data_IF_922427852513
#
_entry.id   IF_922427852513
#
_cell.length_a   1.000
_cell.length_b   1.000
_cell.length_c   1.000
_cell.angle_alpha   90.00
_cell.angle_beta   90.00
_cell.angle_gamma   90.00
#
_symmetry.space_group_name_H-M   'P 1'
#
loop_
_entity.id
_entity.type
_entity.pdbx_description
1 polymer ?
#
# COMPACT_ATOMS: atom_id res chain seq x y z
N UNK A 1 -2.09 -39.59 59.23
CA UNK A 1 -3.39 -39.21 58.21
C UNK A 1 -3.73 -38.03 57.75
N UNK A 2 -2.59 -37.06 56.85
CA UNK A 2 -2.98 -35.85 56.27
C UNK A 2 -1.96 -35.69 55.09
N UNK A 3 -1.42 -36.62 54.43
CA UNK A 3 -0.33 -36.39 53.16
C UNK A 3 -1.52 -36.38 51.98
N UNK A 4 -3.08 -36.75 52.16
CA UNK A 4 -3.61 -36.67 50.78
C UNK A 4 -4.22 -35.84 50.02
N UNK A 5 -4.38 -34.26 51.10
CA UNK A 5 -4.63 -32.88 50.36
C UNK A 5 -3.99 -32.77 50.08
N UNK A 6 -2.42 -32.40 50.53
CA UNK A 6 -1.30 -31.47 49.27
C UNK A 6 -1.20 -32.44 48.65
N UNK A 7 -1.26 -33.52 48.06
CA UNK A 7 -0.66 -34.46 46.51
C UNK A 7 -2.08 -33.60 45.69
N UNK A 8 -3.32 -33.82 46.65
CA UNK A 8 -4.87 -33.75 45.05
C UNK A 8 -4.36 -31.66 44.98
N UNK A 9 -3.77 -31.03 45.56
CA UNK A 9 -4.09 -29.67 45.36
C UNK A 9 -2.55 -29.48 44.18
N UNK A 10 -1.76 -30.23 44.77
CA UNK A 10 -0.31 -29.74 44.01
C UNK A 10 -0.88 -30.50 42.47
N UNK A 11 -1.58 -31.27 42.38
CA UNK A 11 -2.02 -32.12 41.18
C UNK A 11 -3.33 -31.28 40.09
N UNK A 12 -3.95 -30.13 41.03
CA UNK A 12 -4.73 -29.11 40.49
C UNK A 12 -4.02 -28.16 40.10
N UNK A 13 -2.77 -27.60 40.57
CA UNK A 13 -2.43 -26.79 40.36
C UNK A 13 -1.70 -26.98 38.84
N UNK A 14 -0.75 -28.21 39.08
CA UNK A 14 0.13 -28.66 37.73
C UNK A 14 -0.90 -28.53 36.40
N UNK A 15 -2.28 -28.96 36.53
CA UNK A 15 -3.31 -29.40 35.56
C UNK A 15 -3.75 -28.13 34.93
N UNK A 16 -3.34 -26.57 36.14
CA UNK A 16 -4.47 -25.40 35.37
C UNK A 16 -3.04 -25.15 34.20
N UNK A 17 -1.50 -25.14 34.89
CA UNK A 17 -0.65 -24.74 33.52
C UNK A 17 -0.48 -25.50 32.39
N UNK A 18 -1.14 -26.63 32.18
CA UNK A 18 -1.37 -26.67 30.46
C UNK A 18 -2.54 -26.34 30.01
N UNK A 19 -3.53 -25.74 30.24
CA UNK A 19 -4.50 -24.69 29.93
C UNK A 19 -4.26 -23.42 29.25
N UNK A 20 -3.06 -22.64 29.09
CA UNK A 20 -2.69 -21.35 29.01
C UNK A 20 -3.09 -21.61 27.30
N UNK A 21 -3.26 -21.15 26.54
CA UNK A 21 -3.62 -21.27 24.90
C UNK A 21 -2.38 -20.95 24.07
N UNK A 22 -1.57 -22.14 23.87
CA UNK A 22 -0.49 -22.17 23.08
C UNK A 22 -0.73 -21.04 21.56
N UNK A 23 -0.45 -19.53 22.02
CA UNK A 23 -0.33 -18.54 20.82
C UNK A 23 0.84 -19.51 19.35
N UNK A 24 0.32 -20.21 19.03
CA UNK A 24 0.61 -20.69 17.73
C UNK A 24 1.30 -19.51 16.53
N UNK A 25 2.32 -20.21 16.66
CA UNK A 25 2.90 -19.01 15.31
C UNK A 25 1.99 -19.68 13.88
N UNK A 26 2.10 -18.45 13.21
CA UNK A 26 0.61 -18.19 12.13
C UNK A 26 1.33 -18.07 11.01
N UNK A 27 1.09 -17.89 9.95
CA UNK A 27 1.85 -17.33 8.96
C UNK A 27 0.49 -16.53 8.08
N UNK A 28 0.74 -15.19 7.71
CA UNK A 28 -0.06 -14.06 7.41
C UNK A 28 0.32 -14.06 6.14
N UNK A 29 -0.78 -14.20 5.25
CA UNK A 29 -0.76 -14.06 3.50
C UNK A 29 -1.28 -12.48 3.54
N UNK A 30 -0.36 -11.29 2.94
CA UNK A 30 -0.47 -10.33 2.89
C UNK A 30 -0.60 -9.78 1.28
N UNK A 31 -1.97 -9.89 0.61
CA UNK A 31 -1.70 -9.42 -0.53
C UNK A 31 -1.99 -7.82 -0.79
N UNK A 32 -0.80 -7.20 -1.04
CA UNK A 32 -0.25 -5.28 -0.92
C UNK A 32 -0.08 -5.20 -1.87
N UNK A 33 -0.80 -3.87 -2.67
CA UNK A 33 -0.87 -2.76 -3.20
C UNK A 33 0.70 -2.64 -3.55
N UNK A 34 1.46 -2.38 -4.97
CA UNK A 34 3.45 -2.40 -4.73
C UNK A 34 3.49 -0.96 -4.36
N UNK A 35 2.97 0.13 -4.28
CA UNK A 35 3.53 0.96 -3.68
C UNK A 35 3.77 1.14 -1.98
N UNK A 36 2.88 0.62 -1.28
CA UNK A 36 3.15 0.22 0.00
C UNK A 36 4.00 -1.20 0.65
N UNK A 37 4.37 -1.77 -0.35
CA UNK A 37 5.25 -2.66 -0.25
C UNK A 37 6.59 -2.22 0.59
N UNK A 38 7.01 -1.39 0.31
CA UNK A 38 8.68 -1.30 1.14
C UNK A 38 8.22 -0.69 2.94
N UNK A 39 6.90 -0.17 3.05
CA UNK A 39 6.43 0.67 4.15
C UNK A 39 5.90 -1.13 5.06
N UNK A 40 5.45 -2.18 4.34
CA UNK A 40 4.86 -3.11 4.85
C UNK A 40 6.58 -4.02 5.36
N UNK A 41 7.22 -4.17 4.27
CA UNK A 41 8.61 -4.83 4.70
C UNK A 41 8.87 -4.01 6.14
N UNK A 42 9.00 -3.16 6.25
CA UNK A 42 9.54 -2.42 8.02
C UNK A 42 7.81 -2.70 8.75
N UNK A 43 7.04 -2.51 9.12
CA UNK A 43 6.48 -2.76 9.45
C UNK A 43 6.08 -4.83 9.69
N UNK A 44 6.40 -5.67 8.84
CA UNK A 44 7.01 -7.15 9.18
C UNK A 44 7.64 -6.77 9.86
N UNK A 45 9.06 -6.07 10.28
CA UNK A 45 10.51 -6.44 10.61
C UNK A 45 9.72 -6.07 12.20
N UNK A 46 8.84 -4.90 12.77
CA UNK A 46 8.49 -4.64 13.80
C UNK A 46 7.22 -5.66 14.20
N UNK A 47 6.68 -6.16 13.65
CA UNK A 47 5.30 -6.81 14.08
C UNK A 47 6.20 -8.35 14.59
N UNK A 48 7.08 -9.03 13.37
CA UNK A 48 7.69 -10.10 14.02
C UNK A 48 8.42 -10.39 14.61
N UNK A 49 9.26 -8.80 15.40
CA UNK A 49 10.03 -8.82 16.33
C UNK A 49 9.11 -8.96 18.07
N UNK A 50 8.08 -8.32 17.76
CA UNK A 50 6.93 -8.36 19.03
C UNK A 50 6.04 -9.61 19.18
N UNK A 51 6.17 -10.91 17.88
CA UNK A 51 5.47 -11.50 17.75
C UNK A 51 5.68 -13.02 17.59
N UNK A 52 5.41 -13.69 17.45
CA UNK A 52 5.81 -15.47 17.00
C UNK A 52 5.05 -15.55 15.15
N UNK A 53 4.20 -14.67 14.78
CA UNK A 53 3.93 -14.65 13.49
C UNK A 53 4.61 -14.26 12.64
N UNK A 54 4.47 -14.69 11.67
CA UNK A 54 4.95 -14.21 10.23
C UNK A 54 4.15 -13.60 9.23
N UNK A 55 5.03 -12.45 8.00
CA UNK A 55 4.41 -11.85 7.28
C UNK A 55 4.98 -12.27 5.96
N UNK A 56 3.82 -12.84 5.35
CA UNK A 56 4.13 -13.18 3.91
C UNK A 56 3.26 -12.34 3.33
N UNK A 57 4.77 -11.19 2.52
CA UNK A 57 3.98 -10.25 1.28
C UNK A 57 4.14 -10.63 -0.13
N UNK A 58 2.80 -10.61 -0.44
CA UNK A 58 2.59 -11.01 -1.77
C UNK A 58 2.14 -9.59 -2.80
N UNK A 59 3.10 -9.36 -3.57
CA UNK A 59 3.08 -7.71 -3.82
C UNK A 59 2.42 -8.12 -5.36
N UNK A 60 1.70 -6.78 -6.02
CA UNK A 60 0.96 -6.80 -6.87
C UNK A 60 -0.04 -5.25 -7.21
N UNK A 61 -0.33 -5.32 -8.24
CA UNK A 61 -1.54 -3.98 -8.69
C UNK A 61 -2.57 -4.22 -7.70
N UNK A 62 -3.58 -2.95 -6.74
CA UNK A 62 -4.89 -3.15 -6.03
C UNK A 62 -5.99 -4.29 -7.05
N UNK A 63 -6.46 -4.07 -8.46
CA UNK A 63 -6.93 -4.97 -9.48
C UNK A 63 -6.60 -6.24 -9.60
N UNK A 64 -4.91 -7.05 -9.30
CA UNK A 64 -4.51 -8.17 -9.86
C UNK A 64 -4.87 -8.78 -8.47
N UNK A 65 -5.17 -8.16 -7.42
CA UNK A 65 -5.00 -8.81 -6.12
C UNK A 65 -6.98 -8.71 -6.00
N UNK A 66 -7.07 -8.14 -6.11
CA UNK A 66 -9.14 -7.82 -5.79
C UNK A 66 -9.45 -9.27 -6.78
N UNK A 67 -8.86 -9.22 -7.92
CA UNK A 67 -9.61 -10.02 -9.05
C UNK A 67 -9.27 -11.86 -8.25
N UNK A 68 -7.49 -11.77 -7.84
CA UNK A 68 -7.46 -13.05 -6.71
C UNK A 68 -8.29 -13.37 -5.68
N UNK A 69 -8.71 -12.33 -5.05
CA UNK A 69 -9.22 -12.32 -3.82
C UNK A 69 -10.82 -13.10 -4.43
N UNK A 70 -11.85 -12.38 -5.41
CA UNK A 70 -12.57 -12.98 -5.96
C UNK A 70 -12.65 -14.46 -6.41
N UNK A 71 -11.46 -14.98 -6.48
CA UNK A 71 -11.93 -16.00 -7.24
C UNK A 71 -10.96 -16.80 -5.90
N UNK A 72 -10.90 -16.72 -4.84
CA UNK A 72 -11.14 -17.33 -4.13
C UNK A 72 -9.35 -17.53 -3.38
N UNK A 73 -7.99 -16.47 -4.03
CA UNK A 73 -6.80 -16.58 -3.32
C UNK A 73 -7.09 -16.69 -1.60
N UNK A 74 -5.85 -17.54 -1.20
CA UNK A 74 -6.05 -17.65 0.04
C UNK A 74 -4.97 -16.58 0.69
N UNK A 75 -5.70 -15.37 0.80
CA UNK A 75 -5.05 -13.97 1.43
C UNK A 75 -5.63 -13.99 2.33
N UNK A 76 -5.26 -13.81 4.08
CA UNK A 76 -5.69 -12.90 5.28
C UNK A 76 -5.75 -11.70 5.09
N UNK A 77 -5.05 -10.60 4.72
CA UNK A 77 -5.54 -9.46 4.83
C UNK A 77 -5.18 -8.39 3.14
N UNK A 78 -6.24 -7.95 2.82
CA UNK A 78 -6.30 -7.25 1.92
C UNK A 78 -5.37 -5.52 1.97
N UNK A 79 -4.27 -5.00 1.57
CA UNK A 79 -4.12 -3.63 1.63
C UNK A 79 -4.03 -3.12 0.24
N UNK A 80 -5.32 -2.37 -0.38
CA UNK A 80 -5.56 -1.38 -1.38
C UNK A 80 -4.92 -0.53 -1.47
N UNK A 81 -4.82 -0.14 -2.91
CA UNK A 81 -4.34 1.87 -3.10
C UNK A 81 -5.58 2.17 -3.38
N UNK A 82 -6.87 1.92 -2.88
CA UNK A 82 -7.92 2.86 -3.79
C UNK A 82 -9.07 1.98 -2.36
N UNK A 83 -10.27 2.90 -2.12
CA UNK A 83 -11.47 2.74 -1.12
C UNK A 83 -12.50 1.81 -2.56
N UNK A 84 -12.25 2.07 -3.65
CA UNK A 84 -13.77 1.05 -4.31
C UNK A 84 -13.37 -0.26 -4.54
N UNK A 85 -12.17 -0.92 -4.64
CA UNK A 85 -12.43 -2.26 -4.68
C UNK A 85 -12.47 -3.16 -3.31
N UNK A 86 -12.02 -2.60 -1.71
CA UNK A 86 -12.42 -2.68 -0.74
C UNK A 86 -13.84 -2.57 -0.87
N UNK A 87 -14.21 -1.64 -0.78
CA UNK A 87 -15.83 -1.63 -0.60
C UNK A 87 -16.95 -3.07 -2.02
N UNK A 88 -16.16 -2.52 -3.02
CA UNK A 88 -17.02 -4.23 -4.15
C UNK A 88 -16.50 -5.33 -3.19
N UNK A 89 -15.60 -5.51 -2.43
CA UNK A 89 -15.47 -6.59 -1.46
C UNK A 89 -16.51 -7.04 -0.69
N UNK A 90 -16.16 -6.28 0.32
CA UNK A 90 -18.15 -5.82 0.85
C UNK A 90 -19.36 -6.29 0.86
N UNK A 91 -19.92 -6.39 -0.99
CA UNK A 91 -20.70 -6.59 -1.66
C UNK A 91 -20.91 -7.30 -2.06
N UNK A 92 -19.83 -8.62 -1.72
CA UNK A 92 -19.91 -9.91 -1.96
C UNK A 92 -20.27 -10.06 -0.21
N UNK A 93 -21.44 -11.56 -1.07
CA UNK A 93 -21.70 -12.08 0.76
C UNK A 93 -20.51 -12.81 1.42
N UNK A 94 -19.73 -13.30 0.97
CA UNK A 94 -18.28 -13.83 2.10
C UNK A 94 -18.19 -13.08 2.59
N UNK A 95 -17.34 -11.84 2.16
CA UNK A 95 -16.88 -10.61 2.74
C UNK A 95 -17.94 -9.53 3.45
N UNK A 96 -18.87 -9.65 2.95
CA UNK A 96 -20.19 -8.39 3.78
C UNK A 96 -19.99 -7.95 5.09
N UNK A 97 -18.95 -8.60 6.14
CA UNK A 97 -18.85 -8.57 7.36
C UNK A 97 -17.65 -8.96 7.66
N UNK A 98 -16.70 -8.40 6.81
CA UNK A 98 -15.37 -8.39 6.78
C UNK A 98 -15.15 -6.48 7.25
N UNK A 99 -13.93 -6.66 8.07
CA UNK A 99 -13.46 -5.62 8.83
C UNK A 99 -12.68 -4.69 7.56
N UNK A 100 -13.00 -3.42 7.36
CA UNK A 100 -12.17 -2.52 6.54
C UNK A 100 -12.08 -1.08 7.33
N UNK A 101 -10.83 -0.65 7.08
CA UNK A 101 -10.63 0.27 7.49
C UNK A 101 -9.39 1.41 6.84
N UNK A 102 -9.67 2.49 6.57
CA UNK A 102 -8.40 3.02 5.78
C UNK A 102 -6.50 3.00 6.75
N UNK A 103 -5.81 2.67 5.97
CA UNK A 103 -4.68 2.34 6.64
C UNK A 103 -3.20 3.87 6.27
N UNK A 104 -3.83 4.27 4.84
CA UNK A 104 -2.72 5.43 4.59
C UNK A 104 -3.57 6.06 3.67
N UNK A 105 -3.40 7.49 3.09
CA UNK A 105 -2.90 8.42 1.69
C UNK A 105 -1.68 8.33 0.96
N UNK A 106 -1.97 7.94 0.07
CA UNK A 106 -1.06 7.99 -1.02
C UNK A 106 -0.48 9.59 -1.55
N UNK A 107 0.54 9.75 -2.04
CA UNK A 107 0.98 11.00 -2.96
C UNK A 107 1.72 10.55 -4.35
N UNK A 108 0.90 11.46 -5.30
CA UNK A 108 1.85 10.82 -6.66
C UNK A 108 2.64 12.01 -6.36
N UNK A 109 4.44 11.42 -7.29
CA UNK A 109 5.26 12.28 -7.66
C UNK A 109 5.53 12.28 -8.91
N UNK A 110 6.00 13.52 -9.72
CA UNK A 110 7.02 13.19 -10.92
C UNK A 110 8.26 12.39 -10.63
N UNK A 111 9.03 11.78 -10.95
CA UNK A 111 10.40 11.44 -10.78
C UNK A 111 11.22 11.44 -12.05
N UNK A 112 12.49 12.06 -12.39
CA UNK A 112 13.08 11.57 -13.35
C UNK A 112 14.76 11.18 -12.77
N UNK A 113 14.95 10.30 -13.48
CA UNK A 113 16.34 9.95 -13.57
C UNK A 113 17.84 11.02 -13.58
N UNK A 114 18.56 11.29 -12.77
CA UNK A 114 20.02 12.16 -12.87
C UNK A 114 19.24 13.20 -13.25
N UNK A 115 17.86 13.82 -13.30
CA UNK A 115 17.31 15.25 -13.77
C UNK A 115 17.71 16.34 -12.66
N UNK A 116 17.86 17.04 -13.13
CA UNK A 116 18.08 18.73 -11.93
C UNK A 116 16.19 18.95 -11.46
N UNK A 117 16.10 20.12 -10.85
CA UNK A 117 14.89 19.72 -9.93
C UNK A 117 13.62 19.99 -10.60
N UNK A 118 12.98 18.78 -10.54
CA UNK A 118 11.84 18.68 -11.18
C UNK A 118 10.64 19.80 -10.82
N UNK A 119 9.18 20.32 -11.54
CA UNK A 119 8.82 21.09 -11.06
C UNK A 119 7.27 20.39 -12.39
N UNK A 120 6.28 21.04 -12.21
CA UNK A 120 4.60 21.12 -13.15
C UNK A 120 5.52 21.44 -14.69
N UNK A 121 6.26 22.44 -14.70
CA UNK A 121 6.53 22.73 -16.35
C UNK A 121 7.72 21.52 -16.87
N UNK A 122 8.11 20.92 -16.23
CA UNK A 122 8.89 19.41 -16.39
C UNK A 122 8.28 18.64 -17.19
N UNK A 123 7.40 18.33 -16.47
CA UNK A 123 6.00 17.23 -17.44
C UNK A 123 5.91 18.02 -18.73
N UNK A 124 5.14 19.30 -18.54
CA UNK A 124 4.84 20.08 -19.86
C UNK A 124 5.41 19.93 -20.57
N UNK A 125 6.83 20.35 -20.44
CA UNK A 125 7.69 20.72 -21.37
C UNK A 125 7.90 19.60 -22.20
N UNK A 126 8.31 18.57 -21.12
CA UNK A 126 8.67 16.91 -21.97
C UNK A 126 7.66 16.79 -22.90
N UNK A 127 6.48 16.75 -22.55
CA UNK A 127 5.28 16.04 -23.62
C UNK A 127 5.38 17.40 -24.72
N UNK A 128 5.36 18.32 -24.27
CA UNK A 128 4.73 19.52 -25.90
C UNK A 128 6.30 19.55 -26.45
N UNK A 129 7.89 19.74 -26.12
CA UNK A 129 8.35 20.09 -26.91
C UNK A 129 9.79 18.77 -26.92
N UNK A 130 9.16 17.53 -26.26
CA UNK A 130 10.27 16.82 -26.48
C UNK A 130 9.73 15.00 -27.21
N UNK A 131 9.05 15.15 -28.65
CA UNK A 131 8.41 14.04 -28.72
C UNK A 131 8.83 12.48 -28.84
N UNK A 132 10.28 12.54 -28.72
CA UNK A 132 10.83 10.98 -28.33
C UNK A 132 10.96 11.03 -26.99
N UNK A 133 10.21 11.28 -25.96
CA UNK A 133 10.43 10.89 -24.71
C UNK A 133 8.76 10.63 -24.17
N UNK A 134 9.31 9.75 -23.79
CA UNK A 134 8.27 8.90 -23.06
C UNK A 134 7.86 9.06 -21.40
N UNK A 135 6.56 8.47 -21.12
CA UNK A 135 6.52 8.84 -19.54
C UNK A 135 5.99 7.88 -18.92
N UNK A 136 6.35 6.94 -17.96
CA UNK A 136 6.22 5.85 -17.35
C UNK A 136 4.64 6.16 -16.42
N UNK A 137 3.77 5.58 -16.73
CA UNK A 137 2.72 5.75 -15.59
C UNK A 137 2.40 4.12 -15.20
N UNK A 138 1.31 3.75 -13.98
CA UNK A 138 0.62 2.61 -13.81
C UNK A 138 -0.85 2.45 -14.59
N UNK A 139 -0.94 0.98 -15.05
CA UNK A 139 -1.94 0.75 -15.91
C UNK A 139 -3.10 1.25 -14.80
N UNK A 140 -3.91 2.11 -15.66
CA UNK A 140 -4.91 3.04 -14.82
C UNK A 140 -5.87 1.94 -14.14
N UNK A 141 -6.67 1.28 -15.08
CA UNK A 141 -7.54 -0.20 -14.82
C UNK A 141 -7.08 -0.97 -14.09
N UNK A 142 -5.87 -1.21 -13.22
CA UNK A 142 -5.51 -2.12 -12.06
C UNK A 142 -4.72 -1.11 -10.89
N UNK A 143 -4.50 0.10 -11.32
CA UNK A 143 -3.54 0.54 -10.66
C UNK A 143 -4.10 2.00 -9.96
N UNK A 144 -4.72 2.48 -8.52
CA UNK A 144 -5.04 3.92 -8.42
C UNK A 144 -4.26 4.96 -8.58
N UNK A 145 -2.53 4.71 -8.51
CA UNK A 145 -1.74 6.08 -8.70
C UNK A 145 -1.40 6.15 -10.58
N UNK A 146 -2.14 4.65 -11.21
CA UNK A 146 -2.54 5.38 -12.39
C UNK A 146 -3.29 6.18 -12.97
N UNK A 147 -4.60 5.83 -12.36
CA UNK A 147 -5.78 6.79 -12.14
C UNK A 147 -5.37 8.01 -12.19
N UNK A 148 -5.01 8.28 -10.82
CA UNK A 148 -3.92 9.55 -10.69
C UNK A 148 -3.37 10.21 -11.56
N UNK A 149 -2.07 9.42 -12.47
CA UNK A 149 -1.73 10.33 -13.09
C UNK A 149 -2.10 10.52 -14.57
N UNK A 150 -3.46 9.61 -14.78
CA UNK A 150 -4.50 10.42 -16.12
C UNK A 150 -5.10 11.32 -15.97
N UNK A 151 -5.58 11.56 -14.41
CA UNK A 151 -6.67 12.65 -14.03
C UNK A 151 -5.47 13.88 -14.01
N UNK A 152 -4.05 13.69 -13.60
CA UNK A 152 -2.80 15.06 -13.50
C UNK A 152 -2.71 15.52 -14.66
N UNK A 153 -2.51 14.14 -15.87
CA UNK A 153 -2.83 14.68 -17.53
C UNK A 153 -3.19 15.83 -17.98
N UNK A 154 -4.76 15.16 -17.25
CA UNK A 154 -5.91 15.57 -17.95
C UNK A 154 -6.32 17.19 -17.03
N UNK A 155 -6.20 17.11 -16.49
CA UNK A 155 -5.97 18.68 -15.25
C UNK A 155 -4.95 19.72 -15.99
N UNK A 156 -3.28 19.17 -16.64
CA UNK A 156 -2.66 20.16 -16.87
C UNK A 156 -2.84 20.49 -18.75
N UNK A 157 -4.31 19.69 -19.05
CA UNK A 157 -4.34 19.67 -20.18
C UNK A 157 -3.15 19.14 -21.36
N UNK A 158 -2.64 18.12 -20.88
CA UNK A 158 -1.44 17.05 -21.59
C UNK A 158 -2.22 15.59 -21.97
N UNK A 159 -3.61 15.26 -21.33
CA UNK A 159 -4.32 13.68 -21.84
C UNK A 159 -3.65 13.69 -23.33
N UNK A 160 -4.29 14.25 -24.26
CA UNK A 160 -4.39 14.38 -26.10
C UNK A 160 -2.78 14.08 -26.10
N UNK A 161 -1.80 14.87 -25.66
CA UNK A 161 -0.81 14.99 -26.50
C UNK A 161 0.06 14.14 -25.31
N UNK A 162 -0.18 12.90 -24.34
CA UNK A 162 0.51 11.94 -24.02
C UNK A 162 0.27 10.93 -25.02
N UNK A 163 -0.97 10.77 -25.36
CA UNK A 163 -1.11 9.50 -26.18
C UNK A 163 -0.19 9.16 -27.04
N UNK A 164 0.41 7.63 -27.00
CA UNK A 164 1.38 7.14 -28.05
C UNK A 164 2.96 7.01 -27.04
N UNK A 165 2.83 7.71 -25.84
CA UNK A 165 3.88 8.29 -25.60
C UNK A 165 4.08 7.70 -24.10
N UNK A 166 2.85 7.04 -23.83
CA UNK A 166 3.48 6.43 -22.31
C UNK A 166 3.26 5.16 -22.19
N UNK A 167 4.12 4.66 -21.48
CA UNK A 167 4.78 3.40 -20.77
C UNK A 167 4.37 3.27 -20.01
N UNK A 168 3.16 1.79 -20.04
CA UNK A 168 2.42 1.24 -18.65
C UNK A 168 3.29 -0.12 -18.47
N UNK A 169 3.44 0.10 -16.79
CA UNK A 169 3.13 -0.95 -16.17
C UNK A 169 2.20 -1.71 -15.47
N UNK A 170 2.53 -2.69 -15.56
CA UNK A 170 0.83 -3.07 -15.08
C UNK A 170 0.78 -3.44 -13.30
N UNK A 171 1.87 -2.41 -12.80
CA UNK A 171 1.77 -1.78 -11.35
C UNK A 171 2.68 -0.65 -10.80
N UNK A 172 2.31 -0.17 -9.92
CA UNK A 172 2.75 0.78 -9.85
C UNK A 172 4.67 1.01 -9.42
N UNK A 173 5.05 -0.10 -9.00
CA UNK A 173 6.62 -0.72 -9.08
C UNK A 173 7.44 -0.89 -10.57
N UNK A 174 6.50 -1.20 -11.42
CA UNK A 174 7.03 -1.68 -13.42
C UNK A 174 6.89 0.16 -13.58
N UNK A 175 6.38 0.53 -13.29
CA UNK A 175 6.15 1.95 -13.94
C UNK A 175 7.43 2.81 -13.65
N UNK A 176 7.54 2.94 -12.32
CA UNK A 176 8.76 3.32 -11.30
C UNK A 176 10.07 2.75 -11.97
N UNK A 177 10.52 1.34 -12.41
CA UNK A 177 11.05 0.45 -12.60
C UNK A 177 11.42 0.90 -14.14
N UNK A 178 10.40 1.58 -14.81
CA UNK A 178 10.64 1.48 -16.33
C UNK A 178 11.36 3.36 -16.66
N UNK A 179 11.07 4.15 -15.65
CA UNK A 179 11.42 5.99 -15.13
C UNK A 179 13.12 5.00 -14.74
N UNK A 180 13.27 4.73 -13.86
CA UNK A 180 14.88 4.18 -12.58
C UNK A 180 15.75 3.67 -14.13
N UNK A 181 15.79 2.86 -15.02
CA UNK A 181 15.99 2.19 -15.90
C UNK A 181 16.55 3.00 -16.97
N UNK A 182 15.51 4.37 -17.26
CA UNK A 182 15.52 5.07 -18.46
C UNK A 182 14.75 4.66 -19.74
N UNK A 183 13.99 3.34 -19.60
CA UNK A 183 12.98 2.84 -20.09
C UNK A 183 12.11 4.46 -20.64
N UNK A 184 11.50 5.22 -19.82
CA UNK A 184 10.61 6.45 -19.94
C UNK A 184 11.62 7.77 -19.09
N UNK A 185 11.86 8.73 -19.59
CA UNK A 185 12.45 10.10 -19.28
C UNK A 185 11.87 10.18 -17.96
N UNK A 186 10.28 10.72 -17.67
CA UNK A 186 10.09 10.88 -16.36
C UNK A 186 8.81 9.09 -15.73
N UNK A 187 8.43 9.20 -14.79
CA UNK A 187 7.36 8.37 -14.52
C UNK A 187 6.49 9.60 -13.29
N UNK A 188 5.40 9.27 -13.70
CA UNK A 188 4.20 9.65 -12.75
C UNK A 188 3.91 8.17 -11.60
N UNK A 189 4.87 8.29 -10.75
CA UNK A 189 5.18 7.63 -9.45
C UNK A 189 4.59 7.37 -8.28
N UNK A 190 4.77 6.66 -7.23
CA UNK A 190 3.77 7.17 -5.97
C UNK A 190 4.97 7.90 -5.22
N UNK A 191 4.97 8.65 -4.47
CA UNK A 191 6.15 9.27 -3.70
C UNK A 191 6.64 8.37 -2.49
N UNK A 192 5.71 7.50 -2.39
CA UNK A 192 6.80 6.35 -1.24
C UNK A 192 8.06 5.68 -2.11
N UNK A 193 8.20 5.43 -3.33
CA UNK A 193 9.06 4.86 -3.77
C UNK A 193 10.05 5.61 -4.20
N UNK A 194 10.38 7.05 -4.39
CA UNK A 194 11.25 8.42 -4.66
C UNK A 194 11.65 8.62 -3.41
N UNK A 195 11.07 8.71 -2.23
CA UNK A 195 11.95 9.72 -1.09
C UNK A 195 12.98 8.33 -0.64
N UNK A 196 13.62 7.61 -0.82
CA UNK A 196 14.44 7.38 -0.49
C UNK A 196 15.33 6.41 -1.54
N UNK A 197 15.09 7.35 -2.94
CA UNK A 197 16.08 6.96 -3.67
C UNK A 197 17.47 7.53 -4.27
N UNK A 198 17.25 8.86 -3.13
CA UNK A 198 18.54 9.75 -2.62
C UNK A 198 18.87 10.54 -4.22
N UNK A 199 19.97 10.85 -4.05
CA UNK A 199 20.68 11.53 -5.60
C UNK A 199 20.88 11.20 -7.06
N UNK A 200 19.97 9.77 -6.50
CA UNK A 200 19.93 9.18 -8.34
C UNK A 200 19.13 10.05 -9.11
N UNK A 201 18.24 10.83 -8.49
CA UNK A 201 17.32 11.39 -9.37
C UNK A 201 15.99 12.46 -8.58
N UNK A 202 15.65 13.27 -9.21
CA UNK A 202 14.63 13.92 -8.70
C UNK A 202 13.21 14.27 -8.90
N UNK A 203 12.34 15.03 -7.97
CA UNK A 203 11.10 14.33 -7.93
C UNK A 203 10.35 15.73 -8.23
N UNK A 204 9.20 16.31 -8.69
CA UNK A 204 8.05 16.96 -8.28
C UNK A 204 7.01 16.30 -7.60
N UNK A 205 6.68 16.83 -6.40
CA UNK A 205 5.59 16.10 -5.71
C UNK A 205 4.12 17.00 -6.00
N UNK A 206 3.30 16.08 -6.68
CA UNK A 206 2.37 16.74 -7.66
C UNK A 206 1.24 17.42 -6.79
N UNK A 207 1.12 18.41 -6.85
CA UNK A 207 -0.17 18.55 -6.10
C UNK A 207 -2.00 18.47 -6.02
N UNK A 208 -2.13 18.04 -4.98
CA UNK A 208 -3.63 16.93 -4.35
C UNK A 208 -4.44 17.84 -5.55
N UNK A 209 -4.57 18.70 -6.05
CA UNK A 209 -5.67 19.17 -6.59
C UNK A 209 -5.51 19.00 -8.14
N UNK A 210 -4.67 17.93 -8.41
CA UNK A 210 -4.48 17.51 -9.72
C UNK A 210 -5.03 16.13 -9.73
N UNK A 211 -5.80 15.62 -9.07
CA UNK A 211 -6.00 13.99 -9.21
C UNK A 211 -7.22 14.16 -7.78
N UNK A 212 -7.54 12.75 -7.96
CA UNK A 212 -8.29 12.32 -6.62
C UNK A 212 -7.34 12.26 -5.88
N UNK A 213 -8.11 12.19 -4.66
CA UNK A 213 -6.96 11.77 -3.19
C UNK A 213 -7.13 10.13 -3.09
N UNK A 214 -5.64 9.87 -3.38
CA UNK A 214 -5.60 8.27 -2.97
C UNK A 214 -5.60 7.56 -1.62
N UNK A 215 -6.88 7.29 -1.27
CA UNK A 215 -7.07 7.27 -0.03
C UNK A 215 -6.86 5.66 -0.10
N UNK A 216 -5.94 4.44 1.10
CA UNK A 216 -5.77 3.11 0.51
C UNK A 216 -6.31 2.49 2.09
N UNK A 217 -7.57 1.64 1.52
CA UNK A 217 -8.14 1.13 2.45
C UNK A 217 -7.54 -0.59 2.46
N UNK A 218 -7.68 -1.19 3.78
CA UNK A 218 -7.43 -2.39 3.95
C UNK A 218 -8.43 -3.34 4.60
N UNK A 219 -8.73 -4.64 4.15
CA UNK A 219 -9.51 -5.92 4.29
C UNK A 219 -8.93 -6.65 5.06
N UNK A 220 -9.79 -6.65 6.47
CA UNK A 220 -9.24 -8.75 6.85
C UNK A 220 -10.16 -9.16 6.10
N UNK A 221 -9.54 -10.61 5.28
CA UNK A 221 -10.48 -11.39 4.51
C UNK A 221 -10.00 -13.28 5.86
N UNK A 222 -9.23 -13.23 6.61
CA UNK A 222 -9.64 -14.14 7.27
C UNK A 222 -9.81 -14.22 8.77
N UNK A 223 -10.62 -15.08 9.52
CA UNK A 223 -10.77 -15.05 10.80
C UNK A 223 -9.78 -15.20 11.75
N UNK A 224 -8.33 -15.60 11.17
CA UNK A 224 -7.13 -15.85 12.01
C UNK A 224 -6.76 -14.67 12.91
N UNK A 225 -6.21 -15.34 14.13
CA UNK A 225 -6.08 -14.26 15.49
C UNK A 225 -5.11 -13.43 14.63
N UNK A 226 -4.25 -13.85 14.25
CA UNK A 226 -2.56 -13.20 13.93
C UNK A 226 -2.98 -12.51 12.86
N UNK A 227 -3.63 -12.40 12.08
CA UNK A 227 -4.17 -11.56 11.02
C UNK A 227 -4.80 -10.48 11.58
N UNK A 228 -5.71 -10.55 12.62
CA UNK A 228 -6.46 -9.51 13.23
C UNK A 228 -5.37 -8.44 13.67
N UNK A 229 -4.57 -9.18 14.46
CA UNK A 229 -3.58 -8.35 15.52
C UNK A 229 -2.97 -7.64 14.08
N UNK A 230 -2.13 -7.90 13.36
CA UNK A 230 -1.72 -7.11 12.22
C UNK A 230 -2.48 -5.67 11.87
N UNK A 231 -3.51 -6.37 11.68
CA UNK A 231 -5.11 -5.43 11.01
C UNK A 231 -4.48 -4.78 12.09
N UNK A 232 -5.09 -4.54 13.30
CA UNK A 232 -4.93 -3.76 14.56
C UNK A 232 -3.91 -2.75 14.49
N UNK A 233 -2.94 -3.35 14.33
CA UNK A 233 -1.52 -3.18 14.11
C UNK A 233 -1.24 -1.92 13.00
N UNK A 234 -1.55 -2.38 12.26
CA UNK A 234 -1.57 -0.97 11.02
C UNK A 234 -2.62 -0.29 11.14
N UNK A 235 -3.44 -0.03 11.83
CA UNK A 235 -4.12 1.29 12.52
C UNK A 235 -4.14 1.90 13.75
N UNK A 236 -2.33 1.27 14.15
CA UNK A 236 -2.06 1.52 15.99
C UNK A 236 -1.54 3.25 15.57
N UNK A 237 -1.13 3.64 16.40
CA UNK A 237 -0.11 4.74 16.46
C UNK A 237 1.35 4.65 16.03
N UNK A 238 1.82 3.20 16.23
CA UNK A 238 3.10 2.94 15.82
C UNK A 238 3.01 3.36 14.27
N UNK A 239 2.07 3.26 13.09
CA UNK A 239 2.12 3.21 12.06
C UNK A 239 2.63 4.57 11.38
N UNK A 240 2.10 5.35 12.49
CA UNK A 240 2.26 7.79 11.93
C UNK A 240 3.44 7.17 11.94
N UNK A 241 4.81 6.75 12.45
CA UNK A 241 6.16 7.44 11.93
C UNK A 241 6.48 6.33 10.73
N UNK A 242 5.88 5.33 10.93
CA UNK A 242 6.80 4.42 9.51
C UNK A 242 5.70 5.11 8.51
N UNK A 243 4.33 5.67 8.29
CA UNK A 243 3.78 6.41 7.12
C UNK A 243 4.74 7.44 7.14
N UNK A 244 4.71 8.39 8.22
CA UNK A 244 5.52 9.48 7.33
C UNK A 244 7.05 9.47 6.71
N UNK A 245 7.77 8.74 7.64
CA UNK A 245 9.02 7.92 7.35
C UNK A 245 8.93 7.22 5.20
N UNK A 246 7.90 6.65 5.24
CA UNK A 246 7.66 6.26 3.70
C UNK A 246 7.01 7.48 2.71
N UNK A 247 6.71 8.26 3.33
CA UNK A 247 6.12 9.44 2.65
C UNK A 247 4.59 9.23 2.65
N UNK A 248 4.03 8.76 3.31
CA UNK A 248 2.55 8.75 3.36
C UNK A 248 1.65 10.21 3.97
N UNK A 249 0.58 10.29 3.81
CA UNK A 249 -0.14 11.02 5.04
C UNK A 249 -1.28 9.68 6.04
N UNK A 250 -1.39 10.45 6.98
CA UNK A 250 -1.99 10.12 7.74
C UNK A 250 -3.69 9.63 7.39
N UNK A 251 -4.76 8.52 7.29
CA UNK A 251 -6.10 8.59 7.29
C UNK A 251 -6.57 9.58 8.49
N UNK A 252 -7.47 10.57 7.67
CA UNK A 252 -8.25 11.62 8.72
C UNK A 252 -7.17 13.26 9.36
N UNK A 253 -5.82 12.92 8.69
CA UNK A 253 -4.86 14.15 8.90
C UNK A 253 -5.39 15.02 7.70
N UNK A 254 -6.05 14.57 6.87
CA UNK A 254 -6.57 15.68 5.80
C UNK A 254 -7.99 16.19 5.85
N UNK A 255 -7.41 17.57 6.54
CA UNK A 255 -9.19 18.23 6.30
C UNK A 255 -8.33 18.77 4.89
N UNK A 256 -8.88 18.38 4.02
CA UNK A 256 -8.27 18.87 2.04
C UNK A 256 -8.83 20.67 3.30
N UNK A 257 -7.98 21.34 2.92
CA UNK A 257 -8.55 22.88 2.97
C UNK A 257 -8.60 23.14 1.51
N UNK A 258 -10.24 22.75 1.11
CA UNK A 258 -10.68 23.96 0.38
C UNK A 258 -11.01 25.27 0.58
N UNK A 259 -9.89 25.74 0.14
CA UNK A 259 -9.68 27.70 -0.09
C UNK A 259 -10.79 28.06 -0.82
N UNK A 260 -11.81 28.36 -0.12
CA UNK A 260 -12.92 29.15 -0.97
C UNK A 260 -12.28 30.45 -1.68
#
# INVERSE_FOLDING_TARGET
LNLNKHCKLNLLLLAIIFLLPSVRAESINVAVAANFSAALEEVKTVFESNTDHKIVVIRGSTGKHFTQILNGAPFDLFLAADQARPAQLQEQEQYNMAQRRSYAIGRLALWGRGEGPLKEDSLTDMILKTPNQRLAIANPLLAPYGSAALETLNYLGLKDESEGRIVTGENIAQAFQFAYSGGAKFGLVAYSQVINVGELGNFWLVPTTHHSPIIQDMVLLSESAAARELFEFLTSTKMSQILRDHGYLEPGSGRVQTRN
#
